data_IF_485006065676
#
_entry.id   IF_485006065676
#
_cell.length_a   1.000
_cell.length_b   1.000
_cell.length_c   1.000
_cell.angle_alpha   90.00
_cell.angle_beta   90.00
_cell.angle_gamma   90.00
#
_symmetry.space_group_name_H-M   'P 1'
#
loop_
_entity.id
_entity.type
_entity.pdbx_description
1 polymer ?
#
# COMPACT_ATOMS: atom_id res chain seq x y z
N UNK A 1 -20.06 -1.80 8.24
CA UNK A 1 -19.00 -3.02 7.94
C UNK A 1 -18.24 -1.72 7.51
N UNK A 2 -16.25 -2.17 7.97
CA UNK A 2 -16.13 -1.05 7.10
C UNK A 2 -14.68 -1.71 5.67
N UNK A 3 -15.10 -1.14 4.35
CA UNK A 3 -14.73 -1.81 3.50
C UNK A 3 -13.76 -1.70 2.80
N UNK A 4 -13.03 -0.80 3.64
CA UNK A 4 -11.40 0.22 2.98
C UNK A 4 -11.02 0.71 4.23
N UNK A 5 -9.83 1.26 4.31
CA UNK A 5 -8.95 2.16 4.87
C UNK A 5 -8.25 3.19 4.47
N UNK A 6 -8.77 4.60 4.21
CA UNK A 6 -7.91 5.55 3.74
C UNK A 6 -7.39 6.66 4.30
N UNK A 7 -6.32 6.86 3.72
CA UNK A 7 -5.42 8.30 4.47
C UNK A 7 -4.88 8.90 3.14
N UNK A 8 -4.19 10.52 3.84
CA UNK A 8 -3.93 10.81 3.15
C UNK A 8 -2.51 11.50 3.75
N UNK A 9 -1.25 11.22 3.04
CA UNK A 9 -0.04 10.99 4.06
C UNK A 9 1.43 11.95 2.92
N UNK A 10 1.95 13.31 3.32
CA UNK A 10 2.85 13.53 2.57
C UNK A 10 3.97 12.67 2.80
N UNK A 11 4.76 12.61 1.68
CA UNK A 11 5.70 12.00 1.64
C UNK A 11 6.99 13.23 2.02
N UNK A 12 8.16 12.88 1.89
CA UNK A 12 9.64 13.46 2.60
C UNK A 12 10.06 14.92 1.52
N UNK A 13 9.25 14.52 0.67
CA UNK A 13 9.22 16.23 -0.56
C UNK A 13 8.75 16.69 -0.15
N UNK A 14 7.15 16.17 0.79
CA UNK A 14 5.87 17.39 1.27
C UNK A 14 5.04 17.16 -0.02
N UNK A 15 4.82 16.27 -0.90
CA UNK A 15 3.66 15.88 -1.81
C UNK A 15 2.65 14.99 -1.10
N UNK A 16 1.57 15.43 -1.50
CA UNK A 16 0.26 14.41 -0.84
C UNK A 16 0.01 12.96 -1.82
N UNK A 17 -0.42 12.19 -0.82
CA UNK A 17 -0.36 10.78 -1.29
C UNK A 17 -1.93 10.69 -0.86
N UNK A 18 -2.68 9.43 -1.40
CA UNK A 18 -3.29 8.67 -1.10
C UNK A 18 -3.19 7.31 -1.02
N UNK A 19 -3.65 6.76 0.29
CA UNK A 19 -3.04 5.33 0.40
C UNK A 19 -4.52 4.64 0.94
N UNK A 20 -5.21 3.87 0.12
CA UNK A 20 -6.18 3.03 0.42
C UNK A 20 -6.01 1.62 -0.06
N UNK A 21 -6.20 0.94 1.26
CA UNK A 21 -6.76 -0.02 1.68
C UNK A 21 -7.91 -0.78 1.74
N UNK A 22 -8.05 -1.81 0.98
CA UNK A 22 -9.16 -2.13 0.69
C UNK A 22 -9.34 -3.62 0.12
N UNK A 23 -10.78 -4.77 0.17
CA UNK A 23 -11.19 -6.00 -0.07
C UNK A 23 -11.46 -5.65 -1.51
N UNK A 24 -11.14 -6.67 -2.00
CA UNK A 24 -11.22 -7.26 -3.23
C UNK A 24 -12.53 -8.53 -3.42
N UNK A 25 -13.40 -7.68 -4.40
CA UNK A 25 -14.89 -8.16 -4.26
C UNK A 25 -14.64 -9.29 -5.31
N UNK A 26 -13.66 -10.47 -4.79
CA UNK A 26 -13.75 -11.75 -5.97
C UNK A 26 -14.91 -12.80 -5.43
N UNK A 27 -16.15 -12.72 -6.44
CA UNK A 27 -17.12 -13.76 -6.22
C UNK A 27 -16.93 -15.48 -6.40
N UNK A 28 -16.63 -15.84 -4.65
CA UNK A 28 -16.61 -17.44 -5.12
C UNK A 28 -14.86 -17.53 -4.51
N UNK A 29 -14.08 -16.71 -4.34
CA UNK A 29 -12.75 -16.74 -3.45
C UNK A 29 -12.65 -15.88 -2.19
N UNK A 30 -11.60 -16.53 -1.84
CA UNK A 30 -11.35 -15.74 -0.53
C UNK A 30 -11.20 -14.00 -0.95
N UNK A 31 -11.61 -13.04 -0.15
CA UNK A 31 -11.59 -11.68 -0.52
C UNK A 31 -9.94 -11.53 -0.04
N UNK A 32 -9.10 -11.11 -1.17
CA UNK A 32 -7.70 -10.16 -1.79
C UNK A 32 -8.06 -9.13 -0.79
N UNK A 33 -6.86 -8.60 -0.05
CA UNK A 33 -6.55 -6.97 0.13
C UNK A 33 -5.81 -6.76 -0.51
N UNK A 34 -5.75 -4.97 -0.90
CA UNK A 34 -4.44 -5.03 -1.93
C UNK A 34 -4.91 -3.44 -1.25
N UNK A 35 -3.94 -2.94 -1.62
CA UNK A 35 -3.03 -1.85 -1.09
C UNK A 35 -3.22 -0.76 -2.76
N UNK A 36 -3.92 0.26 -2.63
CA UNK A 36 -3.42 1.47 -3.94
C UNK A 36 -2.69 2.25 -3.71
N UNK A 37 -2.19 3.03 -4.16
CA UNK A 37 -1.27 4.56 -4.04
C UNK A 37 -1.20 5.32 -5.22
N UNK A 38 -2.04 6.43 -4.90
CA UNK A 38 -2.02 7.61 -5.89
C UNK A 38 -1.04 9.00 -5.03
N UNK A 39 -0.34 9.01 -6.15
CA UNK A 39 0.54 10.28 -6.13
C UNK A 39 0.11 11.55 -6.99
N UNK A 40 0.61 12.37 -6.63
CA UNK A 40 0.44 13.93 -7.52
C UNK A 40 0.42 13.20 -8.84
N UNK A 41 -0.04 13.57 -9.85
CA UNK A 41 -0.32 13.70 -11.70
C UNK A 41 0.80 13.91 -11.73
N UNK A 42 1.59 13.63 -13.38
CA UNK A 42 2.78 13.98 -13.70
C UNK A 42 3.65 14.41 -12.66
N UNK A 43 3.84 14.31 -11.97
CA UNK A 43 4.96 14.21 -10.90
C UNK A 43 5.53 12.64 -10.78
N UNK A 44 4.61 11.85 -10.44
CA UNK A 44 4.91 10.42 -10.12
C UNK A 44 4.41 9.79 -11.19
N UNK A 45 5.56 8.56 -11.56
CA UNK A 45 5.10 7.61 -12.35
C UNK A 45 5.76 6.15 -11.72
N UNK A 46 4.72 5.49 -11.23
CA UNK A 46 5.28 3.98 -11.01
C UNK A 46 5.74 2.46 -12.30
N UNK A 47 6.51 2.19 -11.89
CA UNK A 47 7.15 1.06 -13.01
C UNK A 47 6.08 -0.10 -12.53
N UNK A 48 6.19 -0.41 -13.82
CA UNK A 48 5.14 -1.90 -13.93
C UNK A 48 5.92 -2.76 -15.02
N UNK A 49 6.00 -3.88 -14.68
CA UNK A 49 5.99 -4.44 -13.44
C UNK A 49 6.77 -4.44 -12.18
N UNK A 50 6.48 -3.61 -11.31
CA UNK A 50 7.80 -3.67 -9.92
C UNK A 50 7.49 -3.92 -8.38
N UNK A 51 7.64 -4.38 -7.82
CA UNK A 51 6.74 -4.90 -6.36
C UNK A 51 7.02 -3.77 -5.65
N UNK A 52 6.25 -3.38 -4.71
CA UNK A 52 6.29 -2.97 -3.40
C UNK A 52 6.93 -2.75 -2.64
N UNK A 53 7.93 -2.32 -1.60
CA UNK A 53 8.67 -3.28 -0.75
C UNK A 53 8.09 -2.04 0.30
N UNK A 54 8.28 -2.98 1.59
CA UNK A 54 7.55 -2.38 3.22
C UNK A 54 8.69 -2.99 4.19
N UNK A 55 8.79 -1.77 4.55
CA UNK A 55 10.28 -1.91 5.71
C UNK A 55 9.43 -2.09 7.07
N UNK A 56 9.38 -2.35 7.60
CA UNK A 56 9.52 -2.71 9.49
C UNK A 56 10.28 -1.84 9.98
N UNK A 57 9.68 -1.43 11.19
CA UNK A 57 10.50 -0.84 11.71
C UNK A 57 12.09 -1.59 12.34
N UNK A 58 11.65 -3.07 12.48
CA UNK A 58 13.01 -4.00 12.65
C UNK A 58 13.80 -4.36 11.68
N UNK A 59 13.44 -3.25 10.71
CA UNK A 59 14.38 -3.68 9.45
C UNK A 59 13.91 -5.19 8.33
N UNK A 60 12.93 -5.98 8.83
CA UNK A 60 12.09 -6.93 7.87
C UNK A 60 11.82 -5.94 6.69
N UNK A 61 12.03 -6.37 5.48
CA UNK A 61 11.72 -5.52 4.44
C UNK A 61 10.51 -7.26 3.68
N UNK A 62 9.31 -6.64 3.17
CA UNK A 62 8.39 -7.56 2.66
C UNK A 62 7.87 -6.68 1.50
N UNK A 63 7.99 -7.63 0.58
CA UNK A 63 7.37 -7.40 -0.96
C UNK A 63 6.12 -7.69 -1.44
N UNK A 64 5.38 -6.73 -1.81
CA UNK A 64 3.91 -7.03 -2.00
C UNK A 64 3.80 -7.42 -3.92
N UNK A 65 3.25 -8.05 -4.35
CA UNK A 65 3.56 -8.22 -5.97
C UNK A 65 2.95 -7.03 -6.49
N UNK A 66 3.38 -6.41 -7.80
CA UNK A 66 2.49 -5.74 -8.32
C UNK A 66 1.28 -6.21 -9.20
N UNK A 67 -0.02 -5.77 -8.95
CA UNK A 67 -1.63 -6.02 -9.35
C UNK A 67 -1.65 -5.18 -10.80
N UNK A 68 -1.33 -4.00 -11.60
CA UNK A 68 -1.25 -4.01 -12.66
C UNK A 68 0.24 -4.00 -13.48
N UNK A 69 0.66 -5.72 -13.43
CA UNK A 69 1.62 -5.60 -14.42
C UNK A 69 1.46 -5.80 -16.08
N UNK A 70 0.22 -6.34 -16.04
CA UNK A 70 -0.62 -6.52 -17.67
C UNK A 70 -0.78 -4.10 -18.06
N UNK A 71 -0.92 -3.87 -17.16
CA UNK A 71 -1.50 -2.35 -17.27
C UNK A 71 -1.73 -1.87 -16.19
N UNK A 72 -1.83 -0.18 -15.86
CA UNK A 72 -1.88 0.13 -14.97
C UNK A 72 -3.36 1.35 -15.26
N UNK A 73 -4.08 1.67 -14.41
CA UNK A 73 -5.32 2.77 -14.81
C UNK A 73 -5.00 3.97 -15.09
N UNK A 74 -3.80 4.56 -14.45
CA UNK A 74 -2.55 5.56 -14.68
C UNK A 74 -1.26 5.54 -14.34
N UNK A 75 -0.64 6.24 -15.12
CA UNK A 75 0.74 6.20 -14.47
C UNK A 75 1.37 6.66 -13.04
N UNK A 76 0.19 7.75 -12.54
CA UNK A 76 0.50 8.52 -10.76
C UNK A 76 -0.13 7.00 -9.75
N UNK A 77 -0.24 6.01 -10.24
CA UNK A 77 -1.20 4.58 -9.58
C UNK A 77 -0.88 3.68 -9.38
N UNK A 78 -0.10 3.54 -8.35
CA UNK A 78 0.28 1.79 -7.92
C UNK A 78 -0.67 0.91 -7.39
N UNK A 79 -0.71 -0.38 -7.47
CA UNK A 79 -1.67 -1.42 -6.84
C UNK A 79 -1.02 -2.40 -6.30
N UNK A 80 -1.14 -3.01 -5.55
CA UNK A 80 -0.02 -3.98 -4.68
C UNK A 80 -0.84 -5.23 -3.86
N UNK A 81 -0.84 -6.32 -4.07
CA UNK A 81 -1.45 -7.67 -3.24
C UNK A 81 -1.01 -7.61 -1.62
N UNK A 82 -1.43 -7.20 -1.00
CA UNK A 82 -1.22 -6.70 0.15
C UNK A 82 -1.67 -8.21 0.92
N UNK A 83 -2.43 -8.92 1.37
CA UNK A 83 -2.84 -9.57 1.83
C UNK A 83 -2.12 -10.47 2.64
N UNK A 84 -0.96 -11.30 2.44
CA UNK A 84 -0.01 -11.92 2.80
C UNK A 84 0.87 -10.79 3.67
N UNK A 85 1.17 -9.49 3.58
CA UNK A 85 2.32 -8.86 4.13
C UNK A 85 1.43 -8.22 5.22
N UNK A 86 -0.16 -8.38 5.61
CA UNK A 86 -0.70 -7.80 6.79
C UNK A 86 -0.88 -8.29 7.98
N UNK A 87 -0.56 -9.47 8.41
CA UNK A 87 -0.35 -10.54 9.45
C UNK A 87 1.26 -10.16 9.58
N UNK A 88 2.14 -9.61 9.08
CA UNK A 88 3.31 -9.69 9.40
C UNK A 88 3.52 -8.02 9.83
N UNK A 89 2.68 -7.01 9.79
CA UNK A 89 2.94 -5.92 10.20
C UNK A 89 3.06 -5.68 11.48
N UNK A 90 4.27 -5.36 12.52
CA UNK A 90 3.80 -4.53 13.52
C UNK A 90 2.59 -3.66 14.11
N UNK A 91 1.68 -3.63 15.33
CA UNK A 91 0.72 -2.45 15.28
C UNK A 91 1.33 -1.49 15.96
N UNK A 92 2.53 -1.53 16.62
CA UNK A 92 3.35 -0.48 17.63
C UNK A 92 3.88 0.50 17.17
N UNK A 93 4.60 0.39 15.54
CA UNK A 93 5.72 0.82 15.24
C UNK A 93 5.34 1.54 13.68
N UNK A 94 5.71 2.16 13.20
CA UNK A 94 5.49 3.65 11.89
C UNK A 94 6.28 1.94 10.50
N UNK A 95 5.77 2.32 9.48
CA UNK A 95 6.51 1.56 8.59
C UNK A 95 6.74 2.21 7.48
N UNK A 96 7.56 1.86 6.68
CA UNK A 96 7.70 2.63 5.63
C UNK A 96 7.83 2.14 4.34
N UNK A 97 6.83 2.67 3.24
CA UNK A 97 6.76 1.84 2.16
C UNK A 97 7.84 2.73 0.86
N UNK A 98 8.72 1.92 0.19
CA UNK A 98 9.59 2.41 -0.23
C UNK A 98 8.98 1.91 -1.92
N UNK A 99 8.41 3.50 -2.85
CA UNK A 99 7.85 3.53 -3.80
C UNK A 99 8.61 2.98 -4.67
N UNK A 100 8.30 2.13 -5.91
CA UNK A 100 8.77 1.63 -7.27
C UNK A 100 8.57 2.92 -8.12
N UNK A 101 9.03 4.29 -8.29
CA UNK A 101 9.05 5.00 -9.12
C UNK A 101 10.14 5.19 -9.79
N UNK A 102 9.80 5.41 -11.34
CA UNK A 102 10.54 5.80 -12.46
C UNK A 102 11.00 7.04 -11.83
N UNK A 103 12.32 6.90 -11.39
CA UNK A 103 13.88 8.50 -11.25
C UNK A 103 13.18 8.92 -10.18
N UNK A 104 12.91 8.57 -9.05
CA UNK A 104 13.07 8.83 -7.94
C UNK A 104 12.67 7.78 -6.49
N UNK A 105 13.61 8.12 -5.64
CA UNK A 105 13.58 6.88 -4.53
C UNK A 105 12.20 7.22 -3.47
N UNK A 106 11.15 7.77 -3.74
CA UNK A 106 10.43 8.39 -2.93
C UNK A 106 10.26 7.41 -1.82
N UNK A 107 9.84 7.86 -0.56
CA UNK A 107 9.42 6.97 0.77
C UNK A 107 8.10 7.58 1.16
N UNK A 108 7.25 6.38 1.48
CA UNK A 108 6.53 7.07 2.53
C UNK A 108 6.49 6.45 3.86
N UNK A 109 6.03 7.29 4.81
CA UNK A 109 6.40 6.79 6.56
C UNK A 109 4.64 6.49 6.85
N UNK A 110 4.10 5.54 7.15
CA UNK A 110 2.67 4.88 7.56
C UNK A 110 2.44 4.95 8.89
N UNK A 111 1.86 6.03 9.36
CA UNK A 111 1.97 5.63 10.85
C UNK A 111 0.94 4.49 11.69
N UNK A 112 1.63 4.73 12.92
CA UNK A 112 0.77 3.56 14.16
C UNK A 112 -0.72 3.27 13.44
N UNK A 113 -1.17 4.69 13.67
CA UNK A 113 -2.74 4.88 13.93
C UNK A 113 -3.45 4.12 12.23
N UNK A 114 -2.60 4.47 11.20
CA UNK A 114 -2.75 3.78 9.99
C UNK A 114 -2.78 2.23 9.88
N UNK A 115 -1.75 1.65 10.50
CA UNK A 115 -1.49 0.65 10.19
C UNK A 115 -2.72 -0.35 11.21
N UNK A 116 -2.87 0.18 12.35
CA UNK A 116 -3.74 -0.64 13.57
C UNK A 116 -5.30 -0.67 12.59
N UNK A 117 -5.52 0.76 12.01
CA UNK A 117 -7.50 0.90 11.00
C UNK A 117 -6.95 -0.44 9.56
N UNK A 118 -5.57 -0.45 9.00
CA UNK A 118 -5.42 -1.87 8.38
C UNK A 118 -5.44 -3.31 9.19
N UNK A 119 -5.54 -3.34 9.96
CA UNK A 119 -5.40 -4.41 11.00
C UNK A 119 -6.90 -4.74 11.86
N UNK A 120 -7.86 -3.72 11.70
CA UNK A 120 -9.17 -3.74 12.10
C UNK A 120 -9.76 -4.44 10.94
N UNK A 121 -9.69 -4.31 9.47
CA UNK A 121 -10.23 -4.27 8.66
C UNK A 121 -10.00 -5.79 8.28
N UNK A 122 -8.80 -6.63 8.60
CA UNK A 122 -8.42 -7.96 8.64
C UNK A 122 -9.35 -8.62 9.78
N UNK A 123 -9.47 -8.06 11.06
CA UNK A 123 -10.01 -9.05 11.70
C UNK A 123 -11.39 -8.84 12.42
N UNK A 124 -12.21 -7.93 11.11
CA UNK A 124 -13.86 -7.60 11.34
C UNK A 124 -14.45 -9.09 10.78
N UNK A 125 -13.93 -10.29 10.14
CA UNK A 125 -14.47 -11.59 10.24
C UNK A 125 -13.68 -12.70 10.44
N UNK A 126 -12.95 -13.55 11.49
CA UNK A 126 -13.00 -14.51 11.68
C UNK A 126 -14.41 -15.07 12.33
#
# INVERSE_FOLDING_TARGET
>A
MRYHSQASIKDETGHAWQIILYKVKNPGASSDINLRLVGFPSIVKFEHPKALEVMTAHGLLLAAPDVYASGSPAPNVGEYKFTAILNQLPTTKSLKLNLPLSGSDTQIKIPTNIITEWQMLVTEFD
#
